data_IF_378075663024
#
_entry.id   IF_378075663024
#
_cell.length_a   1.000
_cell.length_b   1.000
_cell.length_c   1.000
_cell.angle_alpha   90.00
_cell.angle_beta   90.00
_cell.angle_gamma   90.00
#
_symmetry.space_group_name_H-M   'P 1'
#
loop_
_entity.id
_entity.type
_entity.pdbx_description
1 polymer ?
#
# COMPACT_ATOMS: atom_id res chain seq x y z
N UNK A 1 7.75 20.27 -22.07
CA UNK A 1 7.07 19.36 -21.58
C UNK A 1 6.11 18.86 -23.04
N UNK A 2 6.62 17.48 -23.27
CA UNK A 2 6.20 16.87 -24.41
C UNK A 2 4.87 16.32 -23.97
N UNK A 3 3.54 16.40 -24.86
CA UNK A 3 2.71 16.08 -24.53
C UNK A 3 2.56 13.99 -24.18
N UNK A 4 3.48 13.60 -24.58
CA UNK A 4 3.91 12.06 -24.17
C UNK A 4 4.81 11.96 -22.90
N UNK A 5 5.24 12.52 -22.60
CA UNK A 5 5.66 12.90 -21.00
C UNK A 5 4.70 12.96 -19.98
N UNK A 6 3.76 13.52 -20.04
CA UNK A 6 2.24 14.00 -19.82
C UNK A 6 1.71 12.66 -19.40
N UNK A 7 1.18 12.14 -20.22
CA UNK A 7 0.43 10.74 -20.34
C UNK A 7 1.16 9.81 -20.04
N UNK A 8 2.78 9.90 -19.89
CA UNK A 8 3.22 8.73 -19.05
C UNK A 8 3.42 9.10 -17.33
N UNK A 9 3.71 9.89 -17.03
CA UNK A 9 3.35 10.58 -15.63
C UNK A 9 2.13 10.32 -15.00
N UNK A 10 0.75 10.48 -15.86
CA UNK A 10 -0.19 10.88 -15.28
C UNK A 10 -0.67 8.48 -15.21
N UNK A 11 -0.44 8.03 -16.57
CA UNK A 11 -0.43 6.50 -16.03
C UNK A 11 0.30 5.91 -14.90
N UNK A 12 1.29 6.24 -14.76
CA UNK A 12 2.38 6.02 -13.57
C UNK A 12 1.34 6.68 -12.39
N UNK A 13 0.57 7.41 -12.07
CA UNK A 13 -0.18 7.86 -10.93
C UNK A 13 -1.42 7.40 -10.59
N UNK A 14 -1.97 6.73 -11.90
CA UNK A 14 -3.23 5.88 -11.91
C UNK A 14 -2.68 4.61 -11.72
N UNK A 15 -1.41 3.88 -12.14
CA UNK A 15 -0.95 2.65 -11.21
C UNK A 15 -0.11 2.30 -10.28
N UNK A 16 0.06 3.34 -9.41
CA UNK A 16 0.58 3.39 -8.22
C UNK A 16 -0.64 3.04 -7.22
N UNK A 17 -0.25 2.75 -6.05
CA UNK A 17 -1.48 2.81 -4.95
C UNK A 17 -1.51 4.15 -4.09
N UNK A 18 -2.52 4.15 -4.31
CA UNK A 18 -3.24 5.90 -3.52
C UNK A 18 -2.95 5.68 -1.88
N UNK A 19 -3.14 6.69 -1.89
CA UNK A 19 -2.94 6.82 0.08
C UNK A 19 -4.12 6.06 0.69
N UNK A 20 -5.50 6.41 0.01
CA UNK A 20 -7.07 5.71 0.05
C UNK A 20 -6.66 4.31 0.47
N UNK A 21 -6.67 3.83 -0.63
CA UNK A 21 -5.86 2.03 -0.56
C UNK A 21 -5.23 1.67 0.23
N UNK A 22 -4.38 2.55 0.30
CA UNK A 22 -2.87 2.03 1.61
C UNK A 22 -3.82 1.85 2.86
N UNK A 23 -4.33 2.73 2.99
CA UNK A 23 -5.17 3.34 4.63
C UNK A 23 -6.10 2.26 4.49
N UNK A 24 -6.78 1.73 3.29
CA UNK A 24 -8.26 0.52 3.69
C UNK A 24 -7.50 -0.39 3.88
N UNK A 25 -6.07 -1.05 3.04
CA UNK A 25 -5.68 -2.11 3.36
C UNK A 25 -4.98 -2.58 4.64
N UNK A 26 -4.22 -1.31 5.22
CA UNK A 26 -4.52 -1.20 6.43
C UNK A 26 -4.94 -1.45 7.68
N UNK A 27 -6.32 -0.60 7.59
CA UNK A 27 -7.59 -0.92 8.64
C UNK A 27 -8.10 -2.24 8.29
N UNK A 28 -8.02 -2.83 7.31
CA UNK A 28 -8.76 -4.35 7.52
C UNK A 28 -7.85 -5.40 7.94
N UNK A 29 -6.21 -5.40 7.66
CA UNK A 29 -5.46 -5.96 8.18
C UNK A 29 -5.69 -5.87 9.57
N UNK A 30 -5.29 -4.54 10.06
CA UNK A 30 -4.84 -4.56 11.53
C UNK A 30 -6.48 -4.87 12.47
N UNK A 31 -7.18 -4.73 11.94
CA UNK A 31 -8.36 -5.20 12.39
C UNK A 31 -9.36 -6.12 12.46
N UNK A 32 -8.10 -7.03 11.57
CA UNK A 32 -8.20 -8.61 12.17
C UNK A 32 -8.09 -9.37 13.45
N UNK A 33 -8.55 -9.95 14.19
CA UNK A 33 -9.15 -10.55 15.90
C UNK A 33 -7.68 -11.64 15.66
N UNK A 34 -6.92 -11.06 16.74
CA UNK A 34 -5.58 -12.19 16.97
C UNK A 34 -5.96 -12.78 18.27
N UNK A 35 -5.53 -14.27 18.01
CA UNK A 35 -5.50 -14.82 20.05
C UNK A 35 -4.38 -14.69 20.36
N UNK A 36 -3.29 -14.84 19.80
CA UNK A 36 -1.93 -14.84 20.33
C UNK A 36 -1.16 -13.88 19.22
N UNK A 37 0.40 -13.71 20.38
CA UNK A 37 1.45 -12.92 19.80
C UNK A 37 2.10 -12.96 18.58
N UNK A 38 1.92 -14.68 18.07
CA UNK A 38 2.60 -14.88 16.77
C UNK A 38 1.71 -14.64 15.86
N UNK A 39 0.13 -14.60 15.70
CA UNK A 39 -1.02 -13.83 15.32
C UNK A 39 -0.44 -12.54 15.09
N UNK A 40 -0.66 -12.09 16.25
CA UNK A 40 -0.22 -10.40 16.40
C UNK A 40 0.76 -9.61 15.53
N UNK A 41 1.68 -10.22 15.36
CA UNK A 41 3.14 -10.41 14.81
C UNK A 41 2.68 -10.73 13.24
N UNK A 42 2.68 -11.40 13.02
CA UNK A 42 1.88 -11.64 11.73
C UNK A 42 1.40 -11.10 10.61
N UNK A 43 -0.04 -10.25 11.54
CA UNK A 43 -0.74 -9.22 11.49
C UNK A 43 0.18 -7.70 11.07
N UNK A 44 0.98 -7.47 12.16
CA UNK A 44 2.00 -6.34 11.82
C UNK A 44 3.13 -6.82 10.77
N UNK A 45 3.57 -7.82 10.40
CA UNK A 45 4.33 -8.10 9.55
C UNK A 45 3.61 -7.76 7.92
N UNK A 46 2.57 -8.49 7.73
CA UNK A 46 1.63 -7.80 6.83
C UNK A 46 1.05 -6.22 6.65
N UNK A 47 0.60 -5.75 7.37
CA UNK A 47 0.47 -4.36 7.26
C UNK A 47 2.20 -3.79 6.88
N UNK A 48 3.08 -4.08 7.44
CA UNK A 48 4.37 -3.43 7.08
C UNK A 48 4.74 -3.49 5.34
N UNK A 49 4.13 -5.31 4.88
CA UNK A 49 4.48 -5.20 3.70
C UNK A 49 3.57 -4.49 2.91
N UNK A 50 2.50 -4.05 2.97
CA UNK A 50 1.57 -3.17 2.43
C UNK A 50 2.62 -1.35 2.49
N UNK A 51 2.80 -0.67 3.00
CA UNK A 51 3.33 0.31 3.23
C UNK A 51 4.78 0.08 3.06
N UNK A 52 5.48 -1.23 2.80
CA UNK A 52 6.85 -0.70 1.75
C UNK A 52 6.82 -1.23 0.69
N UNK A 53 5.33 -1.75 -0.14
CA UNK A 53 4.90 -1.51 -1.31
C UNK A 53 4.57 -0.65 -1.57
N UNK A 54 3.86 0.04 -0.88
CA UNK A 54 3.03 1.92 -1.30
C UNK A 54 4.33 2.48 -1.34
N UNK A 55 5.64 2.27 -0.40
CA UNK A 55 6.67 3.40 -0.76
C UNK A 55 7.52 2.81 -2.34
N UNK A 56 7.31 1.86 -2.64
CA UNK A 56 8.13 1.44 -4.01
C UNK A 56 7.44 1.67 -5.01
N UNK A 57 6.33 1.29 -5.34
CA UNK A 57 5.33 1.69 -6.17
C UNK A 57 5.06 3.00 -6.48
N UNK A 58 4.92 3.89 -5.45
CA UNK A 58 5.35 5.62 -5.39
C UNK A 58 6.56 6.11 -5.57
N UNK A 59 7.69 5.55 -5.29
CA UNK A 59 8.73 6.41 -4.76
C UNK A 59 9.47 6.18 -6.22
#
# INVERSE_FOLDING_TARGET
MNPGDLARVQKRAEEGLSPGDVEKQLADILGEETTSLAGEADQLTRAHAVLHRALQDNG
#
